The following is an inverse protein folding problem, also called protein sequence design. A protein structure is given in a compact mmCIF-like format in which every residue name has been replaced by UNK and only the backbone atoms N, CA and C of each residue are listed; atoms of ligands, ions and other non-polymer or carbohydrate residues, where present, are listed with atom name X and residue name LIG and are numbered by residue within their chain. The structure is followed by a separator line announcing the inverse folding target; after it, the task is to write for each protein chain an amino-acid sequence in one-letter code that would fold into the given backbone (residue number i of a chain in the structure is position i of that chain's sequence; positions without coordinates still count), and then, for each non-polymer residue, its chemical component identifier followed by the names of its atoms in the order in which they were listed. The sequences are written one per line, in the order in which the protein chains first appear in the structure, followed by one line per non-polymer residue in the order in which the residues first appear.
data_IF_150770748240
#
_entry.id   IF_150770748240
#
_cell.length_a   1.000
_cell.length_b   1.000
_cell.length_c   1.000
_cell.angle_alpha   90.00
_cell.angle_beta   90.00
_cell.angle_gamma   90.00
#
_symmetry.space_group_name_H-M   'P 1'
#
loop_
_entity.id
_entity.type
_entity.pdbx_description
1 polymer ?
#
# COMPACT_ATOMS: atom_id res chain seq x y z
N UNK A 1 1.27 4.83 10.41
CA UNK A 1 2.53 4.02 9.32
C UNK A 1 3.14 3.14 9.84
N UNK A 2 3.67 2.10 9.71
CA UNK A 2 4.70 0.83 10.32
C UNK A 2 5.76 0.87 9.00
N UNK A 3 6.80 0.73 9.41
CA UNK A 3 7.69 1.22 8.23
C UNK A 3 9.40 0.50 8.75
N UNK A 4 10.31 0.03 7.88
CA UNK A 4 11.52 -0.62 7.95
C UNK A 4 11.25 -1.69 9.20
N UNK A 5 12.50 -1.87 9.90
CA UNK A 5 12.22 -3.17 10.78
C UNK A 5 11.64 -2.98 11.52
N UNK A 6 10.47 -2.19 11.80
CA UNK A 6 8.78 -2.71 12.96
C UNK A 6 7.91 -3.51 11.61
N UNK A 7 8.05 -3.35 10.15
CA UNK A 7 7.39 -4.10 9.82
C UNK A 7 8.09 -5.72 10.25
N UNK A 8 8.82 -6.09 9.97
CA UNK A 8 9.27 -7.20 10.51
C UNK A 8 9.05 -8.00 12.21
N UNK A 9 9.58 -7.23 12.84
CA UNK A 9 8.87 -7.06 14.80
C UNK A 9 7.29 -7.30 14.55
N UNK A 10 6.47 -7.23 13.75
CA UNK A 10 5.03 -6.93 13.80
C UNK A 10 4.32 -8.24 12.73
N UNK A 11 5.28 -9.08 12.15
CA UNK A 11 5.04 -10.04 11.45
C UNK A 11 4.65 -9.73 9.88
N UNK A 12 4.79 -8.49 9.55
CA UNK A 12 4.92 -7.91 7.83
C UNK A 12 6.26 -8.66 7.16
N UNK A 13 6.80 -9.11 7.45
CA UNK A 13 8.07 -10.11 6.89
C UNK A 13 8.30 -9.87 5.30
N UNK A 14 7.20 -10.35 4.83
CA UNK A 14 6.89 -10.22 3.55
C UNK A 14 7.37 -9.07 3.06
N UNK A 15 6.55 -7.75 3.01
CA UNK A 15 7.03 -6.45 2.85
C UNK A 15 8.45 -6.08 3.23
N UNK A 16 8.71 -6.24 4.32
CA UNK A 16 10.16 -5.64 4.71
C UNK A 16 10.95 -6.69 3.72
N UNK A 17 10.96 -7.90 3.45
CA UNK A 17 11.95 -8.42 2.36
C UNK A 17 11.80 -7.87 1.02
N UNK A 18 10.59 -7.36 0.60
CA UNK A 18 11.05 -6.82 -0.51
C UNK A 18 11.52 -5.27 -0.89
N UNK A 19 11.12 -4.90 0.26
CA UNK A 19 11.96 -3.01 0.23
C UNK A 19 13.08 -2.92 0.99
N UNK A 20 14.00 -4.00 1.87
CA UNK A 20 14.86 -4.12 3.06
C UNK A 20 15.95 -3.53 1.91
N UNK A 21 16.25 -3.96 0.57
CA UNK A 21 17.64 -3.17 0.20
C UNK A 21 17.61 -1.73 -0.85
N UNK A 22 15.96 -1.17 -0.72
CA UNK A 22 15.92 0.65 -0.66
C UNK A 22 16.55 1.30 0.61
N UNK A 23 17.71 1.51 0.87
CA UNK A 23 18.63 1.57 2.19
C UNK A 23 17.83 3.10 2.30
N UNK A 24 17.68 4.21 1.20
CA UNK A 24 17.45 5.62 1.46
C UNK A 24 15.74 5.50 1.88
N UNK A 25 14.42 4.47 1.30
CA UNK A 25 13.47 4.37 1.07
C UNK A 25 12.91 3.32 1.61
N UNK A 26 13.21 2.87 3.14
CA UNK A 26 12.60 1.40 4.02
C UNK A 26 11.12 1.04 2.90
N UNK A 27 10.57 0.45 3.58
CA UNK A 27 9.21 -0.11 3.20
C UNK A 27 8.44 0.05 4.10
N UNK A 28 7.04 0.53 3.89
CA UNK A 28 5.88 1.12 4.93
C UNK A 28 4.55 0.25 4.72
N UNK A 29 3.71 -0.13 5.31
CA UNK A 29 2.69 -0.55 5.67
C UNK A 29 2.01 1.42 6.13
N UNK A 30 0.83 1.54 5.34
CA UNK A 30 0.41 2.54 5.55
C UNK A 30 -1.35 2.52 5.85
N UNK A 31 -1.68 2.46 6.58
CA UNK A 31 -3.55 2.00 6.93
C UNK A 31 -4.17 3.47 7.45
N UNK A 32 -4.98 3.58 6.57
CA UNK A 32 -5.95 5.12 6.83
C UNK A 32 -7.32 4.73 7.00
N UNK A 33 -7.77 4.68 8.21
CA UNK A 33 -9.57 4.84 8.60
C UNK A 33 -10.21 5.65 8.71
N UNK A 34 -11.49 5.70 8.04
CA UNK A 34 -12.53 6.86 8.44
C UNK A 34 -13.50 5.66 8.48
N UNK A 35 -14.69 6.17 9.58
CA UNK A 35 -15.55 6.02 9.63
C UNK A 35 -16.46 6.81 9.87
N UNK A 36 -17.64 6.50 8.87
CA UNK A 36 -19.05 7.56 8.19
C UNK A 36 -19.82 7.57 9.36
N UNK A 37 -20.97 8.47 8.96
CA UNK A 37 -21.84 8.21 9.85
C UNK A 37 -22.96 7.70 9.20
N UNK A 38 -23.58 6.42 9.31
CA UNK A 38 -24.63 5.58 8.72
C UNK A 38 -25.83 5.89 9.36
N UNK A 39 -26.40 5.98 8.52
CA UNK A 39 -27.80 6.34 8.57
C UNK A 39 -28.92 4.62 8.79
N UNK A 40 -27.97 3.79 8.35
CA UNK A 40 -28.76 2.28 8.96
C UNK A 40 -28.60 2.37 10.67
N UNK A 41 -29.05 1.37 10.71
CA UNK A 41 -28.68 0.71 12.35
C UNK A 41 -27.56 0.28 12.27
N UNK A 42 -26.72 0.31 13.11
CA UNK A 42 -25.16 -0.49 13.27
C UNK A 42 -25.09 -1.48 12.94
N UNK A 43 -25.58 -2.59 13.09
CA UNK A 43 -25.95 -3.86 12.43
C UNK A 43 -25.88 -4.11 11.21
N UNK A 44 -26.02 -2.86 10.25
CA UNK A 44 -26.37 -3.26 8.58
C UNK A 44 -25.24 -2.88 8.14
N UNK A 45 -24.48 -1.41 8.22
CA UNK A 45 -23.99 -0.98 7.19
C UNK A 45 -22.15 -1.43 7.48
N UNK A 46 -21.97 -2.03 6.35
CA UNK A 46 -20.72 -2.89 5.75
C UNK A 46 -19.36 -1.98 5.98
N UNK A 47 -18.15 -2.87 6.62
CA UNK A 47 -17.41 -1.89 7.20
C UNK A 47 -16.37 -3.04 5.23
N UNK A 48 -15.77 -2.03 4.77
CA UNK A 48 -14.66 -1.90 3.79
C UNK A 48 -13.66 -2.00 3.40
N UNK A 49 -12.68 -2.30 3.03
CA UNK A 49 -11.08 -2.29 2.97
C UNK A 49 -10.91 -2.25 1.55
N UNK A 50 -9.65 -1.07 1.43
CA UNK A 50 -8.97 -1.12 -0.32
C UNK A 50 -8.09 -1.19 0.11
N UNK A 51 -7.39 -2.44 -0.71
CA UNK A 51 -5.50 -2.47 -0.65
C UNK A 51 -4.84 -2.39 -1.86
N UNK A 52 -3.78 -1.37 -1.71
CA UNK A 52 -3.20 -1.13 -3.19
C UNK A 52 -1.64 -1.80 -3.09
N UNK A 53 -1.47 -2.32 -4.05
CA UNK A 53 0.20 -2.52 -4.32
C UNK A 53 0.81 -1.24 -4.18
N UNK A 54 1.61 -1.36 -3.90
CA UNK A 54 2.67 0.02 -3.80
C UNK A 54 3.79 0.18 -3.96
N UNK A 55 4.57 -1.10 -5.35
CA UNK A 55 5.48 -0.56 -5.36
C UNK A 55 6.11 0.29 -6.28
N UNK A 56 6.71 1.47 -5.01
CA UNK A 56 6.87 2.59 -5.94
C UNK A 56 8.01 3.02 -7.41
N UNK A 57 8.80 1.78 -6.91
CA UNK A 57 10.07 1.18 -8.13
C UNK A 57 9.85 -0.13 -7.97
N UNK A 58 10.25 -1.14 -9.40
CA UNK A 58 10.49 -2.38 -9.89
C UNK A 58 11.82 -2.31 -10.09
N UNK A 59 12.51 -2.63 -10.07
CA UNK A 59 14.11 -2.91 -10.64
C UNK A 59 13.90 -4.44 -10.92
N UNK A 60 12.85 -5.30 -10.69
CA UNK A 60 13.25 -6.98 -10.33
C UNK A 60 13.68 -7.73 -9.46
N UNK A 61 14.68 -6.74 -8.53
CA UNK A 61 15.75 -7.55 -7.07
C UNK A 61 16.60 -8.21 -8.18
N UNK A 62 17.35 -9.24 -7.60
CA UNK A 62 17.94 -10.48 -7.91
C UNK A 62 17.52 -10.37 -9.56
N UNK A 63 16.14 -10.50 -9.91
CA UNK A 63 15.49 -11.05 -10.87
C UNK A 63 15.72 -9.74 -11.79
N UNK A 64 16.91 -8.98 -12.14
CA UNK A 64 16.70 -7.54 -12.77
C UNK A 64 15.89 -7.50 -13.85
N UNK A 65 14.86 -6.66 -14.11
CA UNK A 65 14.43 -6.23 -15.35
C UNK A 65 15.70 -6.04 -16.24
N UNK A 66 15.60 -6.86 -17.27
CA UNK A 66 16.45 -6.43 -18.81
C UNK A 66 15.71 -5.96 -19.58
N UNK A 67 16.47 -5.14 -20.98
CA UNK A 67 15.71 -5.48 -21.98
C UNK A 67 14.77 -4.49 -21.72
N UNK A 68 14.81 -3.49 -21.49
CA UNK A 68 13.59 -2.35 -21.27
C UNK A 68 12.37 -2.91 -20.40
N UNK A 69 12.58 -3.46 -19.57
CA UNK A 69 11.65 -4.18 -18.81
C UNK A 69 11.30 -3.01 -18.12
N UNK A 70 12.63 -2.37 -17.29
CA UNK A 70 12.29 -1.62 -16.39
C UNK A 70 11.86 0.19 -16.55
N UNK A 71 11.73 0.65 -17.29
CA UNK A 71 11.65 1.46 -17.76
C UNK A 71 10.40 2.45 -17.23
N UNK A 72 9.31 1.79 -17.49
CA UNK A 72 7.70 2.45 -17.27
C UNK A 72 7.65 1.64 -15.42
N UNK A 73 8.20 1.13 -14.84
CA UNK A 73 8.08 0.39 -13.34
C UNK A 73 7.82 1.49 -12.28
N UNK A 74 7.88 3.02 -12.56
CA UNK A 74 7.49 3.95 -11.76
C UNK A 74 5.76 3.46 -11.35
N UNK A 75 5.05 3.02 -12.77
CA UNK A 75 3.78 2.61 -12.34
C UNK A 75 3.45 1.56 -11.66
N UNK A 76 4.07 1.42 -11.44
CA UNK A 76 3.59 -0.22 -10.51
C UNK A 76 3.32 0.02 -9.32
N UNK A 77 3.25 1.35 -9.02
CA UNK A 77 2.27 1.40 -7.17
C UNK A 77 1.11 1.97 -8.01
N UNK A 78 0.44 1.83 -9.09
CA UNK A 78 -0.50 2.21 -9.68
C UNK A 78 -2.14 1.86 -8.71
N UNK A 79 -2.00 0.84 -8.78
CA UNK A 79 -2.78 -0.16 -7.38
C UNK A 79 -3.02 0.97 -6.16
N UNK A 80 -1.87 0.94 -5.30
CA UNK A 80 -1.55 2.09 -4.26
C UNK A 80 -2.35 3.45 -4.52
N UNK A 81 -1.98 3.65 -5.65
CA UNK A 81 -2.16 5.38 -5.99
C UNK A 81 -3.59 4.97 -6.04
N UNK A 82 -4.33 4.15 -7.20
CA UNK A 82 -6.02 4.34 -7.50
C UNK A 82 -6.58 4.25 -5.94
N UNK A 83 -6.12 2.97 -4.95
CA UNK A 83 -6.89 3.03 -3.66
C UNK A 83 -6.76 3.81 -3.53
N UNK A 84 -5.86 4.79 -3.03
CA UNK A 84 -5.52 5.96 -2.11
C UNK A 84 -6.44 7.03 -2.46
N UNK A 85 -6.92 7.47 -3.88
CA UNK A 85 -7.65 8.32 -5.34
C UNK A 85 -9.12 8.31 -4.17
N UNK A 86 -9.36 7.20 -4.68
CA UNK A 86 -11.25 6.10 -3.85
C UNK A 86 -11.18 6.97 -2.78
N UNK A 87 -10.13 6.18 -1.63
CA UNK A 87 -10.46 6.73 -0.41
C UNK A 87 -10.71 7.79 -0.17
N UNK A 88 -9.84 9.00 -0.35
CA UNK A 88 -9.84 10.34 -0.57
C UNK A 88 -11.15 10.95 -0.99
N UNK A 89 -11.36 10.74 -2.19
CA UNK A 89 -12.83 11.06 -2.74
C UNK A 89 -14.25 10.47 -2.27
N UNK A 90 -13.96 9.43 -1.43
CA UNK A 90 -15.29 8.89 -0.80
C UNK A 90 -15.12 9.56 0.52
N UNK A 91 -14.24 10.10 1.76
CA UNK A 91 -14.01 10.52 2.77
C UNK A 91 -14.61 11.97 2.09
N UNK A 92 -14.14 12.61 0.97
CA UNK A 92 -14.93 13.94 0.60
C UNK A 92 -16.17 14.12 0.40
N UNK A 93 -16.51 13.30 -0.48
CA UNK A 93 -18.13 12.98 -1.08
C UNK A 93 -19.16 12.80 0.23
N UNK A 94 -18.61 11.83 1.08
CA UNK A 94 -19.26 11.09 2.11
C UNK A 94 -19.97 9.77 1.60
N UNK A 95 -20.59 8.80 2.28
CA UNK A 95 -21.53 7.78 2.23
C UNK A 95 -22.44 7.64 3.26
N UNK A 96 -23.27 7.05 3.01
CA UNK A 96 -24.07 6.84 4.19
C UNK A 96 -23.73 5.00 3.82
N UNK A 97 -23.79 4.24 3.43
CA UNK A 97 -23.85 2.55 2.95
C UNK A 97 -22.67 2.23 3.80
N UNK A 98 -21.23 2.68 3.76
CA UNK A 98 -20.65 2.48 4.15
C UNK A 98 -20.11 2.44 6.42
N UNK A 99 -19.96 1.74 7.17
CA UNK A 99 -19.71 2.64 8.35
C UNK A 99 -18.55 2.91 8.44
N UNK A 100 -17.25 1.72 7.95
CA UNK A 100 -16.08 2.47 8.14
C UNK A 100 -15.60 1.60 6.92
N UNK A 101 -13.88 2.69 6.63
CA UNK A 101 -13.49 2.32 5.35
C UNK A 101 -12.19 2.64 5.56
N UNK A 102 -11.38 1.38 5.58
CA UNK A 102 -10.06 1.33 5.35
C UNK A 102 -9.27 1.26 4.21
N UNK A 103 -8.06 2.05 4.03
CA UNK A 103 -7.22 2.21 2.80
C UNK A 103 -5.75 1.54 3.56
N UNK A 104 -4.93 0.46 2.88
CA UNK A 104 -4.09 -0.38 3.34
C UNK A 104 -2.90 -0.03 2.41
N UNK A 105 -1.86 0.74 2.16
CA UNK A 105 -1.11 0.75 1.58
C UNK A 105 -0.01 0.06 1.55
N UNK A 106 0.82 -0.55 0.33
CA UNK A 106 1.98 -1.82 0.80
C UNK A 106 2.90 -0.82 0.25
N UNK A 107 3.97 -0.42 0.43
CA UNK A 107 4.93 0.86 0.00
C UNK A 107 6.10 -0.12 -0.21
N UNK A 108 7.02 -0.23 -1.01
CA UNK A 108 8.17 -0.44 -0.84
C UNK A 108 8.86 0.00 -2.23
N UNK A 109 10.38 0.01 -3.01
CA UNK A 109 11.15 -0.32 -4.26
C UNK A 109 11.94 -1.71 -4.01
N UNK A 110 11.36 -2.19 -4.64
CA UNK A 110 12.37 -3.64 -5.06
C UNK A 110 13.67 -3.22 -6.07
N UNK A 111 14.43 -3.31 -4.73
CA UNK A 111 15.84 -2.76 -5.32
C UNK A 111 17.09 -3.77 -5.40
N UNK A 112 17.95 -3.48 -5.80
CA UNK A 112 18.92 -4.39 -5.81
C UNK A 112 19.82 -3.81 -5.08
N UNK A 113 20.92 -4.92 -4.11
CA UNK A 113 21.77 -4.63 -3.69
C UNK A 113 22.91 -5.99 -3.21
N UNK A 114 23.88 -5.87 -2.61
CA UNK A 114 24.53 -6.65 -2.41
C UNK A 114 24.00 -7.23 -1.58
N UNK A 115 23.07 -7.43 -0.12
CA UNK A 115 21.96 -8.13 0.38
C UNK A 115 20.67 -8.79 -0.06
N UNK A 116 20.47 -8.51 -1.66
CA UNK A 116 19.56 -8.61 -2.09
C UNK A 116 19.22 -10.20 -2.18
#
# INVERSE_FOLDING_TARGET
VIRGEELRERGYGRLCNVGKEAIKDPPALVVLTKRFQSKHDNNEAEAVTLVGKGIVYDTGGLSLKISGGMVRMKTDCGGAAGVLAAFEAAVHCGTDEVSTMTCILCLAKNAISSDS
#
